data_IF_162121860900
#
_entry.id   IF_162121860900
#
_cell.length_a   1.000
_cell.length_b   1.000
_cell.length_c   1.000
_cell.angle_alpha   90.00
_cell.angle_beta   90.00
_cell.angle_gamma   90.00
#
_symmetry.space_group_name_H-M   'P 1'
#
loop_
_entity.id
_entity.type
_entity.pdbx_description
1 polymer ?
#
# COMPACT_ATOMS: atom_id res chain seq x y z
N UNK A 1 3.77 91.06 -23.65
CA UNK A 1 4.62 90.02 -23.08
C UNK A 1 3.96 89.33 -21.85
N UNK A 2 3.48 88.52 -21.21
CA UNK A 2 2.58 87.26 -20.08
C UNK A 2 1.57 86.23 -20.55
N UNK A 3 0.89 86.30 -21.71
CA UNK A 3 0.32 85.33 -21.27
C UNK A 3 0.61 83.95 -21.65
N UNK A 4 1.88 83.76 -22.86
CA UNK A 4 2.76 82.44 -22.80
C UNK A 4 3.81 81.93 -21.98
N UNK A 5 4.11 82.74 -20.86
CA UNK A 5 4.49 82.38 -19.88
C UNK A 5 3.26 81.69 -18.60
N UNK A 6 2.21 82.18 -18.88
CA UNK A 6 1.21 81.54 -17.59
C UNK A 6 0.38 80.29 -18.17
N UNK A 7 0.57 80.14 -19.71
CA UNK A 7 0.34 78.83 -20.16
C UNK A 7 1.72 77.60 -19.75
N UNK A 8 2.64 78.13 -20.20
CA UNK A 8 4.03 77.61 -19.93
C UNK A 8 3.89 76.38 -18.67
N UNK A 9 3.56 77.34 -17.72
CA UNK A 9 3.47 76.77 -16.25
C UNK A 9 2.65 75.75 -15.86
N UNK A 10 1.38 76.17 -16.65
CA UNK A 10 0.13 75.50 -16.12
C UNK A 10 0.17 74.09 -16.93
N UNK A 11 0.60 74.08 -18.13
CA UNK A 11 1.27 72.91 -19.05
C UNK A 11 2.62 71.95 -18.30
N UNK A 12 3.33 72.34 -17.90
CA UNK A 12 4.20 71.87 -16.78
C UNK A 12 3.76 71.35 -15.48
N UNK A 13 2.84 72.00 -15.02
CA UNK A 13 2.41 71.21 -13.71
C UNK A 13 1.34 69.95 -14.00
N UNK A 14 0.64 70.17 -15.09
CA UNK A 14 -0.19 69.18 -15.16
C UNK A 14 0.71 67.37 -16.41
N UNK A 15 1.82 67.83 -16.70
CA UNK A 15 2.77 67.04 -17.30
C UNK A 15 3.25 66.32 -16.19
N UNK A 16 3.63 67.19 -14.87
CA UNK A 16 4.16 66.09 -14.00
C UNK A 16 2.84 65.09 -13.06
N UNK A 17 1.19 65.96 -12.70
CA UNK A 17 0.82 64.86 -12.37
C UNK A 17 0.06 64.15 -13.07
N UNK A 18 0.16 64.36 -14.51
CA UNK A 18 -0.13 62.75 -15.29
C UNK A 18 1.20 61.91 -15.01
N UNK A 19 1.97 62.45 -15.02
CA UNK A 19 3.24 61.60 -14.79
C UNK A 19 3.50 60.89 -13.29
N UNK A 20 3.29 61.44 -12.05
CA UNK A 20 2.73 60.98 -11.09
C UNK A 20 1.81 60.03 -11.05
N UNK A 21 0.98 60.49 -11.66
CA UNK A 21 -0.12 59.06 -11.69
C UNK A 21 0.66 58.00 -12.31
N UNK A 22 0.95 58.04 -13.61
CA UNK A 22 1.19 56.61 -13.99
C UNK A 22 2.46 56.10 -13.52
N UNK A 23 3.62 56.74 -12.71
CA UNK A 23 4.49 56.13 -11.53
C UNK A 23 3.93 55.52 -10.75
N UNK A 24 3.01 56.09 -9.88
CA UNK A 24 1.50 55.38 -8.98
C UNK A 24 0.62 54.15 -9.25
N UNK A 25 0.57 54.08 -10.63
CA UNK A 25 -0.09 53.03 -11.57
C UNK A 25 0.52 52.09 -11.66
N UNK A 26 1.96 52.21 -12.62
CA UNK A 26 2.72 51.59 -12.03
C UNK A 26 3.57 50.54 -10.95
N UNK A 27 3.54 51.21 -9.91
CA UNK A 27 3.32 50.58 -8.56
C UNK A 27 2.66 49.71 -7.97
N UNK A 28 1.39 49.91 -8.01
CA UNK A 28 0.23 49.34 -7.77
C UNK A 28 0.24 48.35 -8.68
N UNK A 29 0.48 48.12 -9.89
CA UNK A 29 0.48 47.22 -10.69
C UNK A 29 1.88 45.69 -10.25
N UNK A 30 2.68 46.78 -9.58
CA UNK A 30 3.83 45.77 -9.25
C UNK A 30 3.85 45.01 -7.92
N UNK A 31 3.12 45.68 -7.66
CA UNK A 31 2.41 45.35 -6.00
C UNK A 31 1.80 43.85 -6.32
N UNK A 32 0.50 44.05 -7.05
CA UNK A 32 -0.55 43.45 -7.19
C UNK A 32 0.04 42.38 -7.93
N UNK A 33 1.38 42.16 -9.35
CA UNK A 33 1.65 41.56 -9.94
C UNK A 33 2.68 40.55 -8.69
N UNK A 34 3.54 40.85 -7.59
CA UNK A 34 4.01 40.08 -6.83
C UNK A 34 3.19 39.78 -5.38
N UNK A 35 2.02 40.50 -4.88
CA UNK A 35 0.95 39.40 -4.51
C UNK A 35 0.42 38.18 -4.85
N UNK A 36 -0.10 38.50 -6.47
CA UNK A 36 -0.79 37.25 -7.33
C UNK A 36 0.90 36.39 -7.01
N UNK A 37 1.77 36.28 -7.46
CA UNK A 37 3.02 35.49 -7.50
C UNK A 37 3.67 34.94 -6.39
N UNK A 38 3.09 35.75 -5.12
CA UNK A 38 3.60 34.61 -4.09
C UNK A 38 1.65 33.90 -3.15
N UNK A 39 0.89 33.97 -4.19
CA UNK A 39 -0.08 33.25 -4.06
C UNK A 39 -0.07 31.94 -4.36
N UNK A 40 -0.11 32.17 -5.88
CA UNK A 40 0.37 30.98 -6.54
C UNK A 40 1.21 29.82 -5.96
N UNK A 41 2.66 30.72 -5.49
CA UNK A 41 3.64 29.55 -4.82
C UNK A 41 3.26 29.34 -3.58
N UNK A 42 2.38 29.93 -2.44
CA UNK A 42 1.75 29.46 -1.41
C UNK A 42 0.93 27.89 -1.94
N UNK A 43 -0.14 27.84 -2.92
CA UNK A 43 -1.40 27.14 -3.31
C UNK A 43 -0.42 26.29 -4.26
N UNK A 44 0.76 26.22 -5.01
CA UNK A 44 1.62 25.28 -5.16
C UNK A 44 2.25 24.12 -4.33
N UNK A 45 2.58 25.18 -3.43
CA UNK A 45 3.14 24.13 -2.00
C UNK A 45 2.67 22.98 -1.38
N UNK A 46 0.96 24.04 -0.87
CA UNK A 46 0.31 23.20 -0.56
C UNK A 46 -0.01 21.70 -0.83
N UNK A 47 -0.47 21.92 -2.65
CA UNK A 47 -0.85 20.92 -3.95
C UNK A 47 0.58 20.02 -3.49
N UNK A 48 1.42 19.82 -3.52
CA UNK A 48 2.73 19.37 -3.19
C UNK A 48 2.63 18.69 -2.21
N UNK A 49 2.33 19.43 -0.39
CA UNK A 49 2.32 18.82 0.53
C UNK A 49 1.33 17.18 0.46
N UNK A 50 0.26 18.11 0.44
CA UNK A 50 -1.09 17.18 0.21
C UNK A 50 -0.85 15.88 -0.65
N UNK A 51 -0.41 16.38 -2.01
CA UNK A 51 0.19 14.78 -2.68
C UNK A 51 0.87 13.83 -1.90
N UNK A 52 1.96 14.54 -1.32
CA UNK A 52 2.98 13.39 -0.32
C UNK A 52 2.44 13.01 0.57
N UNK A 53 1.86 13.77 1.36
CA UNK A 53 0.89 12.80 2.91
C UNK A 53 -0.21 11.65 2.49
N UNK A 54 -0.35 11.46 0.81
CA UNK A 54 -1.54 10.76 0.68
C UNK A 54 -0.72 9.38 -0.05
N UNK A 55 0.16 10.03 -1.28
CA UNK A 55 1.38 8.98 -1.49
C UNK A 55 1.84 8.07 0.30
N UNK A 56 2.13 9.05 0.83
CA UNK A 56 3.00 8.24 2.44
C UNK A 56 2.23 7.75 2.95
N UNK A 57 0.66 7.75 3.33
CA UNK A 57 -0.46 7.48 3.45
C UNK A 57 -1.13 5.53 2.81
N UNK A 58 -0.69 5.76 1.35
CA UNK A 58 -1.09 4.79 0.63
C UNK A 58 0.02 3.67 0.58
N UNK A 59 1.33 4.36 1.29
CA UNK A 59 2.39 3.21 0.72
C UNK A 59 2.49 2.41 2.42
N UNK A 60 2.39 3.56 3.21
CA UNK A 60 2.01 2.68 4.75
C UNK A 60 1.09 1.87 4.62
N UNK A 61 -0.35 1.87 4.09
CA UNK A 61 -1.51 1.06 3.83
C UNK A 61 -1.00 -0.34 3.03
N UNK A 62 -0.09 0.01 1.97
CA UNK A 62 0.15 -1.20 1.01
C UNK A 62 1.41 -1.86 1.60
N UNK A 63 2.06 -1.68 2.86
CA UNK A 63 3.43 -2.06 3.17
C UNK A 63 4.36 -2.22 2.24
N UNK A 64 4.57 -0.83 2.22
CA UNK A 64 5.94 -0.67 0.56
C UNK A 64 6.06 -1.80 -0.36
N UNK A 65 4.72 -1.91 -0.95
CA UNK A 65 4.63 -3.32 -2.00
C UNK A 65 5.90 -4.43 -1.08
N UNK A 66 5.98 -4.81 0.25
CA UNK A 66 6.92 -5.39 0.95
C UNK A 66 5.51 -6.60 1.55
N UNK A 67 6.20 -7.76 1.33
CA UNK A 67 4.94 -8.98 2.13
C UNK A 67 5.13 -8.75 3.68
N UNK A 68 3.36 -8.21 3.74
CA UNK A 68 2.82 -8.07 5.04
C UNK A 68 2.55 -8.75 6.17
N UNK A 69 2.88 -10.49 5.23
CA UNK A 69 2.34 -11.63 6.25
C UNK A 69 3.70 -12.07 6.57
N UNK A 70 4.82 -11.39 6.78
CA UNK A 70 6.24 -11.59 7.27
C UNK A 70 5.89 -11.56 9.04
N UNK A 71 6.81 -12.22 9.70
CA UNK A 71 6.90 -12.01 11.02
C UNK A 71 7.50 -10.65 11.13
N UNK A 72 8.49 -10.47 10.31
CA UNK A 72 9.41 -9.38 10.49
C UNK A 72 8.47 -7.94 10.57
N UNK A 73 7.22 -7.85 9.77
CA UNK A 73 5.99 -7.32 9.50
C UNK A 73 5.00 -7.41 11.00
N UNK A 74 5.43 -8.39 11.89
CA UNK A 74 4.07 -8.29 12.97
C UNK A 74 3.40 -9.26 12.65
N UNK A 75 3.22 -10.46 11.36
CA UNK A 75 1.71 -10.94 11.08
C UNK A 75 2.66 -12.26 12.51
N UNK A 76 1.53 -12.70 12.63
CA UNK A 76 1.01 -14.08 13.39
C UNK A 76 0.15 -14.76 12.99
N UNK A 77 0.20 -15.98 13.04
CA UNK A 77 -0.35 -17.38 12.62
C UNK A 77 -1.33 -17.26 14.62
N UNK A 78 -2.92 -16.58 13.85
CA UNK A 78 -3.71 -16.53 15.28
C UNK A 78 -4.44 -18.21 15.70
N UNK A 79 -4.48 -18.56 14.60
CA UNK A 79 -4.94 -20.43 15.20
C UNK A 79 -3.64 -21.66 15.78
N UNK A 80 -2.77 -20.58 15.90
CA UNK A 80 -1.00 -21.48 16.02
C UNK A 80 -1.51 -22.49 16.80
N UNK A 81 -2.21 -22.69 17.64
CA UNK A 81 -2.65 -23.67 18.76
C UNK A 81 -3.15 -25.22 17.93
N UNK A 82 -3.77 -24.73 16.88
CA UNK A 82 -4.56 -25.65 16.04
C UNK A 82 -3.90 -26.54 15.18
N UNK A 83 -2.80 -26.01 15.02
CA UNK A 83 -1.59 -26.98 13.95
C UNK A 83 -0.33 -27.22 14.22
N UNK A 84 0.05 -28.26 13.44
CA UNK A 84 1.09 -28.90 13.71
C UNK A 84 2.13 -28.36 13.30
N UNK A 85 3.31 -27.66 13.92
CA UNK A 85 4.64 -26.70 13.00
C UNK A 85 6.03 -28.28 13.76
N UNK A 86 5.99 -28.65 12.73
CA UNK A 86 7.13 -29.64 12.14
C UNK A 86 8.20 -28.69 11.91
N UNK A 87 9.06 -28.50 12.78
CA UNK A 87 10.91 -27.74 13.14
C UNK A 87 11.76 -29.00 13.68
N UNK A 88 13.01 -28.65 13.67
CA UNK A 88 14.36 -29.48 14.74
C UNK A 88 14.68 -28.08 15.04
N UNK A 89 14.99 -27.52 16.31
CA UNK A 89 15.55 -27.03 16.96
C UNK A 89 16.67 -26.13 15.67
N UNK A 90 16.48 -24.93 15.46
CA UNK A 90 17.54 -23.94 14.73
C UNK A 90 16.22 -24.21 13.11
N UNK A 91 15.28 -24.73 12.93
CA UNK A 91 14.48 -24.24 11.77
C UNK A 91 12.84 -23.85 12.08
N UNK A 92 12.91 -22.76 11.63
CA UNK A 92 11.84 -21.87 12.25
C UNK A 92 10.27 -22.23 11.21
N UNK A 93 9.73 -23.69 11.29
CA UNK A 93 8.81 -23.51 10.71
C UNK A 93 7.14 -22.93 10.67
N UNK A 94 7.35 -22.32 11.00
CA UNK A 94 6.08 -20.77 10.75
C UNK A 94 6.19 -20.18 9.08
N UNK A 95 5.01 -20.85 8.63
CA UNK A 95 4.98 -20.37 7.17
C UNK A 95 5.24 -18.07 7.03
N UNK A 96 5.35 -17.42 8.07
CA UNK A 96 5.18 -16.67 8.26
C UNK A 96 6.65 -16.14 7.65
N UNK A 97 7.98 -17.01 8.24
CA UNK A 97 9.44 -16.72 8.25
C UNK A 97 9.65 -15.67 7.13
N UNK A 98 10.74 -14.74 6.92
CA UNK A 98 11.59 -14.56 6.53
C UNK A 98 12.52 -15.17 5.46
N UNK A 99 13.13 -15.90 6.50
CA UNK A 99 14.23 -16.69 6.37
C UNK A 99 13.97 -17.44 5.07
N UNK A 100 15.15 -18.00 4.22
CA UNK A 100 15.00 -19.12 3.05
C UNK A 100 14.76 -20.28 3.59
N UNK A 101 13.65 -20.58 3.06
CA UNK A 101 13.05 -22.44 3.24
C UNK A 101 14.26 -23.49 2.96
N UNK A 102 14.68 -24.43 4.01
CA UNK A 102 15.25 -25.58 4.28
C UNK A 102 13.76 -26.56 4.49
N UNK A 103 13.46 -27.25 3.49
CA UNK A 103 12.49 -28.35 3.29
C UNK A 103 12.96 -29.40 3.43
N UNK A 104 12.72 -30.28 4.41
CA UNK A 104 12.68 -32.04 4.49
C UNK A 104 11.58 -32.58 4.41
N UNK A 105 10.95 -33.57 4.61
CA UNK A 105 9.76 -34.70 5.00
C UNK A 105 9.27 -34.32 5.58
N UNK A 106 10.29 -34.43 7.20
CA UNK A 106 9.24 -33.82 8.46
C UNK A 106 9.90 -32.47 8.90
N UNK A 107 10.59 -31.67 8.00
CA UNK A 107 10.75 -30.20 8.80
C UNK A 107 10.73 -29.19 7.93
N UNK A 108 10.63 -27.79 8.14
CA UNK A 108 10.30 -26.03 7.71
C UNK A 108 9.32 -26.25 7.13
N UNK A 109 8.09 -26.62 8.00
CA UNK A 109 6.70 -26.82 7.62
C UNK A 109 5.84 -26.47 8.55
N UNK A 110 4.50 -26.25 8.34
CA UNK A 110 3.18 -26.50 8.86
C UNK A 110 2.53 -27.01 8.43
N UNK A 111 1.57 -28.37 9.59
CA UNK A 111 0.50 -29.08 8.96
C UNK A 111 -0.90 -28.40 9.84
N UNK A 112 -2.03 -28.10 8.23
CA UNK A 112 -3.27 -27.45 8.87
C UNK A 112 -4.09 -28.70 8.58
N UNK A 113 -4.61 -28.89 9.67
CA UNK A 113 -6.16 -30.03 9.34
C UNK A 113 -7.34 -29.67 9.12
N UNK A 114 -7.40 -27.88 9.62
CA UNK A 114 -8.51 -27.45 9.44
C UNK A 114 -8.67 -26.14 8.89
N UNK A 115 -7.54 -25.42 9.76
CA UNK A 115 -7.88 -23.84 9.71
C UNK A 115 -6.60 -23.56 10.16
N UNK A 116 -6.01 -22.90 9.01
CA UNK A 116 -4.74 -21.75 9.08
C UNK A 116 -5.50 -20.23 9.22
N UNK A 117 -5.42 -19.78 10.34
CA UNK A 117 -5.42 -17.82 10.13
C UNK A 117 -4.16 -17.25 10.53
N UNK A 118 -3.92 -16.39 9.71
CA UNK A 118 -2.82 -15.25 10.02
C UNK A 118 -3.67 -14.05 10.20
N UNK A 119 -3.08 -13.29 10.94
CA UNK A 119 -3.61 -12.22 12.04
C UNK A 119 -2.20 -11.27 11.50
N UNK A 120 -2.94 -9.86 11.03
CA UNK A 120 -1.96 -8.70 10.41
C UNK A 120 -1.85 -8.11 11.61
N UNK A 121 -0.42 -7.29 12.09
CA UNK A 121 -0.51 -6.06 13.24
C UNK A 121 -1.12 -5.43 12.74
N UNK A 122 -1.43 -4.67 11.34
CA UNK A 122 -2.86 -3.70 11.01
C UNK A 122 -2.79 -4.21 9.90
N UNK A 123 -3.95 -2.96 9.74
CA UNK A 123 -5.02 -3.14 8.89
C UNK A 123 -4.08 -3.43 6.84
N UNK A 124 -3.66 -3.75 6.06
CA UNK A 124 -2.72 -3.54 4.46
C UNK A 124 -4.14 -3.84 3.56
N UNK A 125 -3.68 -2.74 2.45
CA UNK A 125 -4.34 -3.11 1.40
C UNK A 125 -3.35 -3.72 0.51
N UNK A 126 -4.15 -4.93 0.31
CA UNK A 126 -3.52 -5.94 -0.67
C UNK A 126 -4.37 -6.87 -1.79
N UNK A 127 -3.84 -6.90 -2.78
CA UNK A 127 -3.92 -7.51 -3.98
C UNK A 127 -3.77 -8.61 -4.37
N UNK A 128 -2.39 -9.23 -3.89
CA UNK A 128 -1.98 -10.41 -4.05
C UNK A 128 -1.60 -11.28 -3.17
N UNK A 129 -1.98 -12.47 -3.17
CA UNK A 129 -1.63 -14.10 -2.06
C UNK A 129 -0.71 -14.98 -3.05
N UNK A 130 0.20 -15.08 -2.51
CA UNK A 130 0.80 -16.81 -2.14
C UNK A 130 0.89 -17.60 -1.48
N UNK A 131 0.88 -18.94 -1.62
CA UNK A 131 0.70 -19.70 -0.66
C UNK A 131 1.48 -20.54 -1.61
N UNK A 132 2.78 -21.43 -0.59
CA UNK A 132 3.65 -22.42 -1.10
C UNK A 132 3.33 -23.77 -0.49
N UNK A 133 2.48 -24.69 -1.35
CA UNK A 133 2.25 -26.03 -0.66
C UNK A 133 3.31 -26.61 -0.74
N UNK A 134 3.42 -27.79 0.03
CA UNK A 134 4.42 -29.14 -0.01
C UNK A 134 4.20 -29.66 -1.23
N UNK A 135 5.44 -29.91 -1.48
CA UNK A 135 5.48 -30.48 -3.14
C UNK A 135 6.43 -31.87 -3.49
N UNK A 136 6.85 -32.63 -1.99
CA UNK A 136 7.83 -33.70 -2.83
C UNK A 136 6.64 -34.90 -2.87
N UNK A 137 5.60 -34.92 -2.97
CA UNK A 137 4.46 -35.87 -3.17
C UNK A 137 3.23 -35.50 -4.03
N UNK A 138 2.71 -36.04 -4.97
CA UNK A 138 0.90 -35.75 -5.65
C UNK A 138 0.13 -35.48 -4.32
N UNK A 139 0.11 -34.52 -3.49
CA UNK A 139 -0.56 -34.26 -2.79
C UNK A 139 -1.90 -33.88 -3.61
N UNK A 140 -3.11 -33.54 -3.61
CA UNK A 140 -4.09 -33.13 -4.25
C UNK A 140 -5.22 -32.78 -2.68
N UNK A 141 -5.43 -31.50 -2.46
CA UNK A 141 -6.06 -30.98 -1.47
C UNK A 141 -6.94 -29.46 -1.87
N UNK A 142 -8.14 -29.55 -1.65
CA UNK A 142 -8.95 -28.56 -1.69
C UNK A 142 -9.24 -27.59 -0.25
N UNK A 143 -8.80 -26.78 -0.83
CA UNK A 143 -9.14 -25.30 0.51
C UNK A 143 -9.65 -23.93 -0.28
N UNK A 144 -10.22 -23.24 0.65
CA UNK A 144 -10.90 -22.16 0.59
C UNK A 144 -9.57 -21.29 1.18
N UNK A 145 -9.57 -19.92 0.85
CA UNK A 145 -9.00 -18.93 1.33
C UNK A 145 -9.52 -17.24 1.42
N UNK A 146 -10.08 -17.17 2.33
CA UNK A 146 -10.63 -16.28 3.22
C UNK A 146 -10.04 -15.08 3.11
N UNK A 147 -10.57 -13.74 3.28
CA UNK A 147 -9.64 -12.53 3.87
C UNK A 147 -10.44 -12.09 4.73
N UNK A 148 -10.42 -11.23 5.72
CA UNK A 148 -11.07 -10.44 6.71
C UNK A 148 -10.67 -8.77 6.76
N UNK A 149 -11.53 -8.14 6.55
CA UNK A 149 -10.97 -6.65 6.58
C UNK A 149 -11.47 -6.23 8.38
N UNK A 150 -11.09 -4.91 8.91
CA UNK A 150 -11.07 -4.50 10.39
C UNK A 150 -12.52 -4.47 10.91
N UNK A 151 -13.45 -4.82 9.98
CA UNK A 151 -14.86 -4.83 10.31
C UNK A 151 -15.26 -6.54 10.77
N UNK A 152 -14.11 -7.82 10.45
CA UNK A 152 -14.65 -8.52 10.46
C UNK A 152 -15.48 -9.36 9.72
N UNK A 153 -15.38 -8.97 8.95
CA UNK A 153 -16.14 -9.22 7.58
C UNK A 153 -15.25 -10.30 6.59
N UNK A 154 -15.94 -11.39 6.42
CA UNK A 154 -14.97 -12.43 6.19
C UNK A 154 -15.85 -12.79 4.73
N UNK A 155 -14.43 -12.72 3.60
CA UNK A 155 -14.78 -12.99 1.65
C UNK A 155 -14.05 -14.06 1.71
N UNK A 156 -14.82 -15.17 0.76
CA UNK A 156 -14.38 -16.03 0.59
C UNK A 156 -13.46 -15.18 -1.30
N UNK A 157 -12.10 -15.65 -1.54
CA UNK A 157 -11.05 -14.63 -2.26
C UNK A 157 -10.69 -16.12 -3.14
N UNK A 158 -10.64 -17.12 -2.98
CA UNK A 158 -10.43 -18.35 -3.83
C UNK A 158 -10.81 -19.38 -3.01
N UNK A 159 -11.35 -20.59 -4.52
CA UNK A 159 -11.77 -21.62 -3.86
C UNK A 159 -11.62 -22.56 -4.82
N UNK A 160 -10.61 -23.35 -4.45
CA UNK A 160 -9.90 -24.32 -5.37
C UNK A 160 -9.09 -25.74 -5.05
N UNK A 161 -9.08 -26.53 -5.99
CA UNK A 161 -7.91 -27.78 -5.73
C UNK A 161 -6.45 -26.70 -5.57
N UNK A 162 -5.45 -27.48 -4.57
CA UNK A 162 -4.04 -26.85 -5.46
C UNK A 162 -3.39 -28.42 -5.70
N UNK A 163 -3.22 -28.40 -7.50
CA UNK A 163 -2.30 -29.08 -8.09
C UNK A 163 -1.04 -28.65 -7.75
N UNK A 164 -0.52 -27.44 -7.71
CA UNK A 164 0.37 -26.68 -8.11
C UNK A 164 1.14 -26.02 -6.67
N UNK A 165 2.59 -26.66 -6.84
CA UNK A 165 3.28 -25.88 -5.49
C UNK A 165 3.18 -24.86 -4.86
N UNK A 166 2.80 -23.72 -5.76
CA UNK A 166 2.78 -22.65 -5.65
C UNK A 166 1.50 -21.62 -5.88
N UNK A 167 0.40 -21.59 -5.44
CA UNK A 167 -1.04 -21.20 -5.69
C UNK A 167 -1.01 -19.26 -5.45
N UNK A 168 -1.09 -18.97 -6.78
CA UNK A 168 -0.74 -17.12 -6.84
C UNK A 168 -2.38 -16.64 -6.96
N UNK A 169 -3.25 -16.21 -5.89
CA UNK A 169 -4.11 -15.36 -6.06
C UNK A 169 -3.85 -14.04 -6.01
N UNK A 170 -4.97 -14.04 -7.18
CA UNK A 170 -4.86 -12.11 -7.55
C UNK A 170 -6.66 -12.14 -7.39
N UNK A 171 -6.42 -10.80 -6.26
CA UNK A 171 -7.95 -10.14 -5.13
C UNK A 171 -7.90 -8.60 -6.35
N UNK A 172 -9.18 -8.10 -5.91
CA UNK A 172 -9.44 -6.71 -6.13
C UNK A 172 -8.70 -5.85 -5.06
N UNK A 173 -7.97 -4.87 -5.32
CA UNK A 173 -7.47 -3.99 -4.03
C UNK A 173 -8.72 -3.87 -3.15
N UNK A 174 -8.22 -4.39 -1.83
CA UNK A 174 -9.32 -4.38 -0.79
C UNK A 174 -8.33 -4.19 0.57
N UNK A 175 -8.85 -3.73 1.53
CA UNK A 175 -8.06 -3.77 3.37
C UNK A 175 -8.59 -5.14 3.90
N UNK A 176 -7.13 -5.53 4.04
CA UNK A 176 -7.46 -6.66 4.82
C UNK A 176 -6.87 -6.86 6.19
N UNK A 177 -7.64 -7.44 7.21
CA UNK A 177 -6.88 -7.28 8.59
C UNK A 177 -5.92 -8.72 8.76
N UNK A 178 -6.94 -9.50 8.38
CA UNK A 178 -6.34 -11.29 8.30
C UNK A 178 -6.82 -12.17 7.34
N UNK A 179 -6.05 -13.39 7.20
CA UNK A 179 -6.01 -14.56 5.92
C UNK A 179 -6.30 -15.61 6.57
N UNK A 180 -7.49 -16.56 6.12
CA UNK A 180 -8.13 -17.45 6.56
C UNK A 180 -7.81 -18.75 5.17
N UNK A 181 -6.69 -19.70 5.58
CA UNK A 181 -6.80 -20.95 4.55
C UNK A 181 -7.58 -22.01 5.67
N UNK A 182 -8.88 -22.25 4.83
CA UNK A 182 -9.95 -23.86 5.36
C UNK A 182 -8.85 -24.74 4.63
N UNK A 183 -9.03 -25.79 5.47
CA UNK A 183 -9.11 -27.21 4.64
C UNK A 183 -10.38 -27.46 4.02
N UNK A 184 -11.08 -28.11 2.97
CA UNK A 184 -12.14 -28.42 2.75
C UNK A 184 -12.10 -29.79 2.65
N UNK A 185 -11.53 -30.78 1.68
CA UNK A 185 -11.42 -31.76 1.23
C UNK A 185 -10.32 -32.80 0.54
N UNK A 186 -9.99 -33.81 0.10
CA UNK A 186 -8.91 -34.03 -1.06
C UNK A 186 -7.66 -35.09 -0.04
N UNK A 187 -7.03 -35.36 -1.05
CA UNK A 187 -5.48 -36.14 -0.61
C UNK A 187 -5.40 -37.39 -0.18
N UNK A 188 -4.34 -38.03 -0.17
CA UNK A 188 -4.22 -39.17 0.97
C UNK A 188 -3.66 -38.74 2.23
N UNK A 189 -3.58 -37.30 2.49
CA UNK A 189 -3.83 -37.04 3.77
C UNK A 189 -4.51 -36.18 4.25
N UNK A 190 -5.41 -35.69 5.04
CA UNK A 190 -6.18 -34.99 5.82
C UNK A 190 -5.69 -33.50 6.13
N UNK A 191 -4.93 -33.24 5.71
CA UNK A 191 -4.02 -31.94 5.80
C UNK A 191 -3.58 -31.44 4.90
N UNK A 192 -3.68 -29.64 5.29
CA UNK A 192 -2.28 -28.94 4.18
C UNK A 192 -1.32 -28.97 4.45
N UNK A 193 -0.28 -28.71 3.97
CA UNK A 193 1.17 -29.38 4.53
C UNK A 193 1.60 -27.33 3.52
N UNK A 194 1.99 -26.24 4.43
CA UNK A 194 2.34 -25.20 4.10
C UNK A 194 3.79 -24.53 4.29
N UNK A 195 4.59 -24.05 3.42
CA UNK A 195 5.86 -24.16 3.80
C UNK A 195 5.96 -22.19 3.90
N UNK A 196 5.39 -21.68 3.10
CA UNK A 196 5.56 -20.31 3.53
C UNK A 196 3.61 -19.40 2.64
N UNK A 197 3.70 -18.49 3.74
CA UNK A 197 2.17 -17.93 2.75
C UNK A 197 3.08 -15.83 2.59
N UNK A 198 2.56 -15.45 1.45
CA UNK A 198 3.20 -13.98 1.68
C UNK A 198 1.83 -12.85 0.73
N UNK A 199 1.89 -11.95 1.07
CA UNK A 199 0.86 -10.97 1.24
C UNK A 199 1.48 -9.45 0.47
N UNK A 200 0.79 -8.93 -0.29
CA UNK A 200 1.32 -7.80 -0.69
C UNK A 200 0.49 -6.64 -1.61
N UNK A 201 0.75 -5.63 -1.72
CA UNK A 201 0.15 -5.07 -2.85
C UNK A 201 1.33 -5.05 -3.97
N UNK A 202 0.68 -5.80 -5.08
CA UNK A 202 1.59 -5.98 -6.72
C UNK A 202 0.83 -4.59 -7.30
N UNK A 203 1.79 -3.99 -7.92
CA UNK A 203 1.67 -2.84 -8.74
C UNK A 203 1.09 -3.78 -10.30
N UNK A 204 0.00 -3.47 -10.51
CA UNK A 204 -0.46 -4.03 -11.41
C UNK A 204 -0.13 -3.03 -12.82
N UNK A 205 0.92 -3.54 -13.34
CA UNK A 205 2.07 -2.47 -14.21
C UNK A 205 1.67 -3.75 -15.55
N UNK A 206 0.48 -3.15 -16.29
CA UNK A 206 -0.33 -3.92 -17.61
C UNK A 206 0.96 -4.53 -18.23
N UNK A 207 0.36 -5.77 -18.12
CA UNK A 207 0.48 -6.76 -18.94
C UNK A 207 -0.15 -6.85 -20.45
#
# INVERSE_FOLDING_TARGET
MDLFSKYAVSWSIFLIIIIDIIRTQMKLCQILLFLNCQLLVLTIQNCKYSITLDLMAKSILRGHYKDVASESNGAMVSSARQNQFLGITNQNPSPLRDSIYAVQVNNGHINTFYLLEVSFAQTHEINQIMIWFYDLDNRNSYFNLTVKNKDNIEKVVFEGQHVQRIVKVSIPDQMVSSLKLTYMSGGTFADLVIFKIQAYYANRSST
#
